data_IF_769919776955
#
_entry.id   IF_769919776955
#
_cell.length_a   1.000
_cell.length_b   1.000
_cell.length_c   1.000
_cell.angle_alpha   90.00
_cell.angle_beta   90.00
_cell.angle_gamma   90.00
#
_symmetry.space_group_name_H-M   'P 1'
#
loop_
_entity.id
_entity.type
_entity.pdbx_description
1 polymer ?
#
# COMPACT_ATOMS: atom_id res chain seq x y z
N UNK A 1 6.79 23.20 -11.81
CA UNK A 1 6.02 23.30 -10.50
C UNK A 1 5.78 24.81 -10.22
N UNK A 2 4.39 25.09 -10.67
CA UNK A 2 4.50 27.06 -10.43
C UNK A 2 4.54 27.61 -9.50
N UNK A 3 5.67 27.68 -9.02
CA UNK A 3 6.55 28.45 -7.78
C UNK A 3 6.99 29.88 -8.70
N UNK A 4 7.72 30.62 -7.16
CA UNK A 4 8.50 31.45 -7.57
C UNK A 4 9.92 31.34 -8.30
N UNK A 5 9.88 31.67 -9.62
CA UNK A 5 11.53 32.24 -10.84
C UNK A 5 12.39 31.49 -10.29
N UNK A 6 12.30 32.54 -8.99
CA UNK A 6 13.62 32.84 -8.06
C UNK A 6 13.55 33.97 -7.39
N UNK A 7 14.75 33.30 -6.26
CA UNK A 7 14.94 34.56 -5.16
C UNK A 7 15.96 35.39 -5.52
N UNK A 8 16.30 36.87 -5.80
CA UNK A 8 17.25 37.19 -6.08
C UNK A 8 17.95 36.60 -7.67
N UNK A 9 19.29 35.72 -7.17
CA UNK A 9 20.16 35.89 -8.14
C UNK A 9 19.62 33.55 -8.31
N UNK A 10 18.83 33.33 -7.23
CA UNK A 10 18.87 32.06 -6.76
C UNK A 10 17.87 31.52 -7.74
N UNK A 11 18.20 30.69 -8.51
CA UNK A 11 16.80 29.96 -9.67
C UNK A 11 16.18 28.86 -8.37
N UNK A 12 14.97 29.00 -8.65
CA UNK A 12 13.57 28.19 -7.72
C UNK A 12 12.91 27.21 -8.89
N UNK A 13 12.18 27.84 -8.97
CA UNK A 13 11.53 27.23 -10.57
C UNK A 13 12.11 26.18 -11.24
N UNK A 14 12.30 24.95 -11.39
CA UNK A 14 13.09 23.97 -11.95
C UNK A 14 14.29 23.26 -11.42
N UNK A 15 14.86 24.14 -10.14
CA UNK A 15 15.80 23.49 -9.26
C UNK A 15 16.16 22.95 -8.20
N UNK A 16 16.60 22.36 -7.81
CA UNK A 16 16.54 21.70 -6.40
C UNK A 16 16.38 22.52 -5.21
N UNK A 17 16.75 23.66 -5.54
CA UNK A 17 16.19 24.72 -4.26
C UNK A 17 14.55 24.70 -4.17
N UNK A 18 13.48 24.03 -4.95
CA UNK A 18 12.34 24.10 -4.78
C UNK A 18 11.50 22.51 -4.35
N UNK A 19 12.95 21.82 -3.51
CA UNK A 19 12.56 20.76 -2.99
C UNK A 19 11.77 20.86 -1.38
N UNK A 20 12.32 21.89 -1.06
CA UNK A 20 11.59 22.24 0.24
C UNK A 20 11.05 23.02 0.52
N UNK A 21 11.14 24.28 1.24
CA UNK A 21 10.85 25.20 1.15
C UNK A 21 11.18 26.29 0.92
N UNK A 22 10.79 27.06 -0.27
CA UNK A 22 11.33 28.06 -1.28
C UNK A 22 11.95 29.41 -1.12
N UNK A 23 10.81 30.04 0.18
CA UNK A 23 10.81 31.23 0.73
C UNK A 23 11.52 31.26 2.62
N UNK A 24 12.02 30.32 2.92
CA UNK A 24 12.49 29.71 3.91
C UNK A 24 12.08 31.06 5.28
N UNK A 25 12.09 32.48 4.84
CA UNK A 25 12.16 33.43 5.82
C UNK A 25 11.04 34.88 5.14
N UNK A 26 9.65 34.02 4.81
CA UNK A 26 8.29 34.76 4.35
C UNK A 26 7.92 35.25 6.00
N UNK A 27 8.32 34.91 6.85
CA UNK A 27 8.21 35.51 8.46
C UNK A 27 8.81 36.73 8.65
N UNK A 28 10.30 36.89 8.02
CA UNK A 28 11.06 37.95 8.69
C UNK A 28 11.51 38.55 8.02
N UNK A 29 11.54 38.55 6.58
CA UNK A 29 11.90 39.66 5.37
C UNK A 29 10.64 39.57 4.13
N UNK A 30 10.47 41.06 4.29
CA UNK A 30 9.63 42.02 3.79
C UNK A 30 9.51 41.39 2.14
N UNK A 31 11.30 41.27 1.47
CA UNK A 31 10.89 40.71 0.37
C UNK A 31 10.55 39.49 -0.21
N UNK A 32 11.19 38.35 0.61
CA UNK A 32 10.06 37.52 0.57
C UNK A 32 8.76 36.91 0.58
N UNK A 33 8.02 38.26 1.91
CA UNK A 33 6.90 38.37 2.05
C UNK A 33 5.97 38.60 0.33
N UNK A 34 6.68 39.45 -0.14
CA UNK A 34 6.83 40.10 -1.32
C UNK A 34 6.22 38.99 -2.06
N UNK A 35 6.91 38.20 -2.26
CA UNK A 35 7.49 36.94 -3.23
C UNK A 35 6.14 36.33 -3.18
N UNK A 36 6.00 35.69 -1.63
CA UNK A 36 4.78 34.77 -1.12
C UNK A 36 3.59 35.23 -1.96
N UNK A 37 3.23 36.80 -1.26
CA UNK A 37 2.02 37.30 -2.04
C UNK A 37 1.74 37.46 -3.13
N UNK A 38 3.06 37.62 -3.85
CA UNK A 38 2.66 37.71 -5.60
C UNK A 38 2.43 36.20 -6.46
N UNK A 39 3.05 34.99 -5.25
CA UNK A 39 2.68 33.57 -6.10
C UNK A 39 1.33 33.44 -5.39
N UNK A 40 1.06 33.26 -4.39
CA UNK A 40 0.07 33.24 -3.59
C UNK A 40 -1.47 33.89 -4.72
N UNK A 41 -1.30 34.62 -5.22
CA UNK A 41 -2.09 35.76 -5.92
C UNK A 41 -2.34 35.44 -7.34
N UNK A 42 -1.02 34.66 -7.51
CA UNK A 42 -1.22 34.09 -9.23
C UNK A 42 -2.08 32.64 -9.46
N UNK A 43 -2.59 33.05 -8.61
CA UNK A 43 -3.41 31.05 -8.11
C UNK A 43 -5.36 32.00 -8.20
N UNK A 44 -5.35 32.78 -8.41
CA UNK A 44 -6.54 34.09 -8.58
C UNK A 44 -7.91 32.91 -7.46
N UNK A 45 -6.79 32.87 -6.06
CA UNK A 45 -8.22 31.94 -5.42
C UNK A 45 -9.64 32.79 -5.54
N UNK A 46 -9.79 34.03 -5.59
CA UNK A 46 -11.05 34.92 -5.51
C UNK A 46 -12.05 34.10 -6.17
N UNK A 47 -11.59 33.86 -7.52
CA UNK A 47 -12.43 32.49 -8.74
C UNK A 47 -12.52 31.49 -8.05
N UNK A 48 -11.76 30.94 -6.89
CA UNK A 48 -12.11 29.45 -6.85
C UNK A 48 -12.94 29.38 -5.53
N UNK A 49 -12.80 30.22 -4.85
CA UNK A 49 -13.86 30.54 -3.29
C UNK A 49 -14.86 31.24 -2.67
N UNK A 50 -15.38 30.89 -2.35
CA UNK A 50 -16.90 31.24 -2.03
C UNK A 50 -16.48 32.59 -0.92
N UNK A 51 -16.59 34.07 -1.04
CA UNK A 51 -16.33 35.02 -0.52
C UNK A 51 -17.45 34.99 1.01
N UNK A 52 -16.69 34.94 2.10
CA UNK A 52 -17.03 34.47 3.48
C UNK A 52 -16.62 33.52 3.90
N UNK A 53 -15.41 32.94 3.38
CA UNK A 53 -15.49 30.93 4.14
C UNK A 53 -16.22 30.47 4.01
N UNK A 54 -16.20 29.79 4.76
CA UNK A 54 -17.27 27.98 4.78
C UNK A 54 -18.11 28.59 6.02
N UNK A 55 -17.75 29.35 6.93
CA UNK A 55 -18.56 29.95 7.61
C UNK A 55 -19.12 28.46 8.60
N UNK A 56 -20.69 27.83 8.79
CA UNK A 56 -21.26 26.99 9.28
C UNK A 56 -20.93 25.42 8.16
N UNK A 57 -20.85 25.78 7.02
CA UNK A 57 -21.21 24.84 6.24
C UNK A 57 -19.80 24.69 5.20
N UNK A 58 -18.78 24.33 5.77
CA UNK A 58 -17.46 23.32 5.12
C UNK A 58 -17.61 22.97 3.79
N UNK A 59 -18.66 22.42 3.29
CA UNK A 59 -18.83 22.16 1.65
C UNK A 59 -18.93 23.20 0.90
N UNK A 60 -19.55 24.58 1.20
CA UNK A 60 -20.28 25.57 0.34
C UNK A 60 -19.06 26.26 0.43
N UNK A 61 -17.72 26.38 0.42
CA UNK A 61 -16.66 27.38 0.27
C UNK A 61 -15.74 27.17 -1.06
N UNK A 62 -16.22 25.97 -1.46
CA UNK A 62 -15.60 26.31 -2.97
C UNK A 62 -16.70 26.16 -4.19
N UNK A 63 -16.08 26.78 -4.48
CA UNK A 63 -17.21 27.12 -6.01
C UNK A 63 -17.59 25.98 -7.02
N UNK A 64 -18.43 26.43 -6.91
CA UNK A 64 -18.70 24.92 -8.20
C UNK A 64 -18.48 24.11 -9.32
N UNK A 65 -18.10 26.10 -9.75
CA UNK A 65 -16.91 25.70 -11.25
C UNK A 65 -15.78 24.77 -11.33
N UNK A 66 -15.23 25.06 -9.98
CA UNK A 66 -13.99 24.29 -9.34
C UNK A 66 -14.20 22.63 -9.36
N UNK A 67 -15.38 22.15 -8.99
CA UNK A 67 -16.09 21.12 -8.57
C UNK A 67 -16.44 19.81 -9.96
N UNK A 68 -16.47 21.18 -10.81
CA UNK A 68 -16.94 20.07 -12.07
C UNK A 68 -15.93 19.06 -12.52
N UNK A 69 -14.84 19.15 -12.72
CA UNK A 69 -13.69 17.89 -12.65
C UNK A 69 -13.38 16.97 -11.77
N UNK A 70 -14.44 17.41 -10.96
CA UNK A 70 -14.33 15.96 -9.83
C UNK A 70 -15.70 14.75 -10.28
N UNK A 71 -15.36 13.80 -9.82
CA UNK A 71 -16.60 12.54 -10.32
C UNK A 71 -17.56 13.10 -9.61
N UNK A 72 -18.53 12.75 -10.14
CA UNK A 72 -20.38 13.17 -9.30
C UNK A 72 -20.62 11.79 -8.62
N UNK A 73 -20.13 10.88 -8.86
CA UNK A 73 -20.35 9.77 -8.01
C UNK A 73 -18.62 10.00 -6.98
N UNK A 74 -19.43 10.03 -5.82
CA UNK A 74 -18.84 10.40 -5.00
C UNK A 74 -17.56 9.25 -4.34
N UNK A 75 -17.87 7.84 -4.20
CA UNK A 75 -17.45 6.84 -4.35
C UNK A 75 -16.07 6.66 -5.06
N UNK A 76 -15.87 7.67 -6.44
CA UNK A 76 -15.05 7.27 -7.22
C UNK A 76 -13.97 8.48 -7.11
N UNK A 77 -14.09 9.46 -5.67
CA UNK A 77 -13.60 10.12 -5.97
C UNK A 77 -11.75 10.00 -5.09
N UNK A 78 -10.50 10.16 -5.66
CA UNK A 78 -9.79 9.43 -5.40
C UNK A 78 -10.06 8.93 -3.64
N UNK A 79 -9.89 10.24 -2.78
CA UNK A 79 -10.18 9.76 -1.12
C UNK A 79 -11.05 9.28 -0.76
N UNK A 80 -12.22 8.81 -1.38
CA UNK A 80 -13.55 7.91 -1.33
C UNK A 80 -13.53 6.47 -1.75
N UNK A 81 -12.37 6.21 -2.31
CA UNK A 81 -12.52 4.74 -3.10
C UNK A 81 -12.16 3.72 -1.89
N UNK A 82 -13.25 2.65 -1.88
CA UNK A 82 -13.22 1.82 -0.12
C UNK A 82 -11.54 1.05 -0.52
N UNK A 83 -11.44 0.73 -1.40
CA UNK A 83 -9.60 -0.01 -1.16
C UNK A 83 -8.51 1.04 -0.67
N UNK A 84 -9.13 2.24 -0.42
CA UNK A 84 -8.00 2.68 0.51
C UNK A 84 -8.21 3.00 1.97
N UNK A 85 -9.00 2.46 2.36
CA UNK A 85 -9.47 2.88 3.73
C UNK A 85 -10.79 1.41 4.90
N UNK A 86 -11.38 0.64 3.17
CA UNK A 86 -12.27 -0.33 3.96
C UNK A 86 -11.37 -1.97 3.50
N UNK A 87 -10.17 -2.07 2.93
CA UNK A 87 -9.49 -3.15 2.35
C UNK A 87 -9.55 -4.23 3.04
N UNK A 88 -10.07 -4.31 4.46
CA UNK A 88 -9.93 -5.69 4.99
C UNK A 88 -11.36 -6.64 4.78
N UNK A 89 -11.00 -7.67 4.12
CA UNK A 89 -11.65 -9.23 4.18
C UNK A 89 -11.71 -10.27 4.79
N UNK A 90 -11.82 -10.55 5.87
CA UNK A 90 -11.50 -11.41 6.45
C UNK A 90 -11.67 -13.08 5.90
N UNK A 91 -10.58 -13.76 5.59
CA UNK A 91 -10.20 -15.24 4.74
C UNK A 91 -11.24 -16.56 5.68
N UNK A 92 -12.39 -17.20 4.59
CA UNK A 92 -12.83 -18.30 5.41
C UNK A 92 -11.82 -19.12 5.25
N UNK A 93 -11.30 -19.31 6.66
CA UNK A 93 -10.13 -20.51 7.04
C UNK A 93 -10.75 -22.03 7.79
N UNK A 94 -10.54 -22.72 7.07
CA UNK A 94 -10.65 -24.19 7.83
C UNK A 94 -10.07 -24.56 9.29
N UNK A 95 -10.77 -24.93 9.86
CA UNK A 95 -10.21 -25.44 11.44
C UNK A 95 -8.88 -25.96 11.23
N UNK A 96 -8.00 -25.26 11.80
CA UNK A 96 -6.91 -25.87 11.78
C UNK A 96 -6.16 -26.93 12.66
N UNK A 97 -7.10 -27.57 13.31
CA UNK A 97 -6.58 -28.52 14.54
C UNK A 97 -7.36 -30.51 13.43
N UNK A 98 -7.77 -30.04 12.54
CA UNK A 98 -8.29 -31.23 11.38
C UNK A 98 -6.76 -31.38 10.60
N UNK A 99 -5.29 -30.53 10.54
CA UNK A 99 -4.55 -30.78 9.55
C UNK A 99 -3.05 -30.93 10.47
N UNK A 100 -3.90 -31.37 12.07
CA UNK A 100 -2.63 -32.37 12.96
C UNK A 100 -2.85 -34.10 12.76
N UNK A 101 -1.87 -34.71 12.95
CA UNK A 101 -1.66 -35.93 13.44
C UNK A 101 -1.77 -36.51 14.90
N UNK A 102 -1.76 -37.44 14.98
CA UNK A 102 -1.80 -38.49 16.59
C UNK A 102 -0.57 -37.85 16.70
N UNK A 103 -0.29 -37.52 17.98
CA UNK A 103 0.76 -37.11 18.45
C UNK A 103 2.01 -38.30 18.69
N UNK A 104 1.49 -39.79 17.86
CA UNK A 104 2.99 -40.75 18.28
C UNK A 104 3.53 -40.40 16.76
N UNK A 105 3.26 -39.99 15.74
CA UNK A 105 3.67 -40.23 14.49
C UNK A 105 4.56 -38.38 14.06
N UNK A 106 5.74 -39.33 13.54
CA UNK A 106 6.37 -37.78 13.05
C UNK A 106 6.00 -36.65 12.04
N UNK A 107 5.82 -36.06 11.95
CA UNK A 107 5.11 -35.10 10.56
C UNK A 107 5.80 -33.58 10.65
N UNK A 108 5.86 -33.76 9.43
CA UNK A 108 6.63 -32.17 8.99
C UNK A 108 5.74 -31.43 8.98
N UNK A 109 5.93 -30.21 9.86
CA UNK A 109 4.96 -29.12 10.10
C UNK A 109 4.71 -28.08 8.54
N UNK A 110 5.47 -27.96 7.79
CA UNK A 110 5.41 -27.43 6.62
C UNK A 110 4.43 -28.01 5.84
N UNK A 111 4.88 -29.69 5.74
CA UNK A 111 3.55 -30.62 4.90
C UNK A 111 2.02 -30.17 5.22
N UNK A 112 2.12 -30.33 6.63
CA UNK A 112 0.58 -29.90 7.64
C UNK A 112 0.13 -28.68 7.43
N UNK A 113 1.15 -27.71 7.12
CA UNK A 113 0.75 -26.45 6.62
C UNK A 113 0.39 -25.93 5.32
N UNK A 114 1.41 -26.83 4.27
CA UNK A 114 0.78 -26.70 2.34
C UNK A 114 -0.53 -27.38 2.60
N UNK A 115 -1.24 -28.67 3.37
CA UNK A 115 -2.29 -29.29 3.49
C UNK A 115 -3.42 -27.92 3.50
N UNK A 116 -3.13 -27.21 4.76
CA UNK A 116 -3.87 -26.28 5.57
C UNK A 116 -4.52 -25.35 4.35
N UNK A 117 -2.71 -24.80 3.65
CA UNK A 117 -3.30 -23.51 2.74
C UNK A 117 -3.13 -23.50 1.87
N UNK A 118 -3.68 -25.08 0.99
CA UNK A 118 -4.34 -25.83 -0.19
C UNK A 118 -5.47 -25.19 0.02
N UNK A 119 -6.48 -25.82 0.88
CA UNK A 119 -7.97 -25.27 1.53
C UNK A 119 -8.21 -23.88 1.71
N UNK A 120 -7.33 -23.27 2.24
CA UNK A 120 -7.66 -21.57 2.55
C UNK A 120 -7.59 -21.01 1.15
N UNK A 121 -7.00 -21.75 0.02
CA UNK A 121 -6.92 -20.90 -1.62
C UNK A 121 -7.97 -21.60 -2.06
N UNK A 122 -8.81 -22.72 -1.98
CA UNK A 122 -10.04 -23.20 -2.56
C UNK A 122 -10.94 -22.15 -1.75
N UNK A 123 -10.87 -22.22 -0.66
CA UNK A 123 -12.21 -21.28 -0.30
C UNK A 123 -11.79 -20.05 -0.33
N UNK A 124 -10.87 -19.07 -0.54
CA UNK A 124 -10.35 -17.79 -1.01
C UNK A 124 -10.15 -17.69 -2.31
N UNK A 125 -10.68 -18.15 -3.46
CA UNK A 125 -10.12 -18.26 -4.72
C UNK A 125 -9.87 -16.87 -5.68
N UNK A 126 -10.51 -15.56 -4.80
CA UNK A 126 -9.95 -14.20 -5.18
C UNK A 126 -9.40 -13.76 -4.20
N UNK A 127 -9.49 -13.93 -2.86
CA UNK A 127 -8.79 -12.42 -1.77
C UNK A 127 -7.71 -13.76 -1.17
N UNK A 128 -7.24 -14.82 -1.90
CA UNK A 128 -6.29 -15.31 -1.12
C UNK A 128 -4.94 -15.39 -2.12
N UNK A 129 -3.48 -15.26 -1.97
CA UNK A 129 -2.30 -15.44 -2.60
C UNK A 129 -1.05 -16.04 -2.15
N UNK A 130 0.01 -16.47 -2.24
CA UNK A 130 1.23 -16.58 -1.59
C UNK A 130 2.46 -16.17 -2.73
N UNK A 131 3.08 -15.89 -1.93
CA UNK A 131 4.34 -15.26 -2.52
C UNK A 131 5.51 -15.57 -1.79
N UNK A 132 6.80 -16.57 -2.58
CA UNK A 132 7.50 -17.12 -2.25
C UNK A 132 8.81 -16.55 -3.04
N UNK A 133 9.69 -16.37 -2.43
CA UNK A 133 11.01 -16.12 -3.31
C UNK A 133 11.96 -17.19 -3.96
N UNK A 134 11.22 -18.08 -4.86
CA UNK A 134 11.33 -18.99 -5.25
C UNK A 134 12.15 -20.32 -4.46
N UNK A 135 11.57 -20.09 -3.23
CA UNK A 135 11.83 -21.09 -2.05
C UNK A 135 10.39 -22.03 -1.78
N UNK A 136 9.44 -21.72 -2.49
CA UNK A 136 8.49 -22.84 -2.27
C UNK A 136 8.55 -24.32 -1.91
N UNK A 137 8.83 -24.89 -3.18
CA UNK A 137 8.99 -25.94 -3.03
C UNK A 137 10.30 -26.49 -2.10
N UNK A 138 11.60 -25.98 -1.81
CA UNK A 138 12.46 -26.13 -1.09
C UNK A 138 11.79 -25.91 0.32
N UNK A 139 11.02 -25.19 0.06
CA UNK A 139 10.33 -25.45 2.34
C UNK A 139 9.21 -26.42 2.16
N UNK A 140 8.90 -27.21 1.24
CA UNK A 140 8.22 -28.53 1.58
C UNK A 140 6.62 -27.87 1.32
N UNK A 141 6.23 -27.16 0.50
CA UNK A 141 4.88 -26.38 0.50
C UNK A 141 4.32 -26.59 -0.83
N UNK A 142 4.93 -27.87 -1.34
CA UNK A 142 4.56 -28.14 -2.87
C UNK A 142 3.12 -28.57 -2.73
N UNK A 143 2.60 -29.27 -1.30
CA UNK A 143 1.03 -29.64 -1.70
C UNK A 143 0.14 -28.83 -1.73
N UNK A 144 0.52 -27.13 -1.60
CA UNK A 144 -0.74 -26.09 -2.22
C UNK A 144 -0.66 -26.66 -3.51
N UNK A 145 -0.16 -26.91 -4.83
CA UNK A 145 -0.18 -27.44 -5.64
C UNK A 145 -0.95 -28.35 -6.25
N UNK A 146 -2.01 -28.36 -5.16
CA UNK A 146 -2.68 -29.76 -4.92
C UNK A 146 -4.12 -28.79 -5.64
N UNK A 147 -4.43 -27.84 -5.23
CA UNK A 147 -5.51 -26.87 -5.75
C UNK A 147 -5.31 -25.70 -6.03
N UNK A 148 -3.95 -25.25 -6.55
CA UNK A 148 -3.55 -24.12 -7.47
C UNK A 148 -2.46 -24.64 -8.08
N UNK A 149 -2.28 -23.31 -9.07
CA UNK A 149 -0.60 -23.52 -9.90
C UNK A 149 0.15 -21.74 -9.80
N UNK A 150 1.23 -21.97 -10.25
CA UNK A 150 1.98 -20.19 -10.29
C UNK A 150 1.48 -19.60 -10.67
N UNK A 151 1.71 -18.14 -10.77
CA UNK A 151 1.24 -17.28 -11.75
C UNK A 151 2.79 -16.39 -11.82
N UNK A 152 2.40 -15.60 -13.05
CA UNK A 152 3.95 -14.61 -13.03
C UNK A 152 5.29 -15.26 -12.95
N UNK A 153 5.22 -16.17 -13.37
CA UNK A 153 7.15 -17.12 -14.57
C UNK A 153 6.44 -17.05 -15.80
N UNK A 154 7.24 -17.41 -16.39
CA UNK A 154 7.72 -17.22 -17.58
C UNK A 154 7.77 -18.70 -18.30
N UNK A 155 6.94 -19.90 -17.33
CA UNK A 155 6.80 -21.24 -17.60
C UNK A 155 5.44 -20.99 -18.77
N UNK A 156 5.50 -21.93 -19.80
CA UNK A 156 4.74 -22.40 -20.56
C UNK A 156 3.58 -22.93 -20.28
N UNK A 157 3.70 -24.00 -19.23
CA UNK A 157 2.51 -24.33 -18.61
C UNK A 157 1.84 -23.82 -17.70
N UNK A 158 2.18 -22.77 -16.79
CA UNK A 158 1.69 -21.97 -15.89
C UNK A 158 1.35 -20.46 -16.31
N UNK A 159 1.84 -19.86 -16.86
CA UNK A 159 2.38 -18.43 -17.66
C UNK A 159 0.40 -17.94 -17.87
N UNK A 160 0.04 -17.18 -17.60
CA UNK A 160 -0.96 -16.23 -17.82
C UNK A 160 -2.60 -17.19 -17.54
N UNK A 161 -2.09 -18.81 -16.91
CA UNK A 161 -3.22 -19.54 -16.82
C UNK A 161 -3.92 -19.41 -15.34
N UNK A 162 -4.04 -18.38 -15.11
CA UNK A 162 -4.06 -18.33 -13.10
C UNK A 162 -3.23 -19.16 -12.52
N UNK A 163 -3.32 -18.69 -11.10
CA UNK A 163 -2.83 -19.46 -10.64
C UNK A 163 -2.37 -18.41 -9.24
N UNK A 164 -2.58 -19.08 -7.64
CA UNK A 164 -2.42 -18.13 -6.45
C UNK A 164 -0.95 -17.88 -5.94
N UNK A 165 0.03 -18.89 -6.34
CA UNK A 165 1.59 -19.19 -5.87
C UNK A 165 2.28 -17.92 -6.70
N UNK A 166 2.83 -17.25 -6.21
CA UNK A 166 3.78 -16.22 -7.19
C UNK A 166 5.08 -16.10 -6.24
N UNK A 167 5.89 -16.38 -7.72
CA UNK A 167 7.50 -16.65 -6.97
C UNK A 167 8.59 -15.54 -8.02
N UNK A 168 9.15 -14.75 -7.36
CA UNK A 168 10.16 -14.26 -7.89
C UNK A 168 11.32 -14.17 -7.51
N UNK A 169 12.85 -14.14 -7.28
CA UNK A 169 13.98 -14.43 -6.51
C UNK A 169 14.15 -12.71 -6.53
N UNK A 170 13.75 -12.06 -5.49
CA UNK A 170 13.88 -10.81 -5.19
C UNK A 170 13.00 -10.40 -3.71
N UNK A 171 13.14 -10.32 -2.61
CA UNK A 171 12.36 -10.47 -1.43
C UNK A 171 12.18 -9.01 -1.35
N UNK A 172 12.59 -8.51 -1.90
CA UNK A 172 12.44 -6.59 -2.24
C UNK A 172 10.93 -6.52 -2.79
N UNK A 173 10.45 -7.23 -3.86
CA UNK A 173 9.47 -6.72 -4.67
C UNK A 173 8.20 -7.69 -3.91
N UNK A 174 8.53 -9.05 -3.28
CA UNK A 174 7.41 -10.10 -2.77
C UNK A 174 7.25 -9.64 -1.39
N UNK A 175 7.79 -9.03 -0.55
CA UNK A 175 7.66 -8.19 0.70
C UNK A 175 6.37 -6.90 0.32
N UNK A 176 7.26 -6.43 -1.08
CA UNK A 176 6.27 -4.69 -0.91
C UNK A 176 4.90 -4.95 -1.66
N UNK A 177 5.02 -6.40 -2.42
CA UNK A 177 3.69 -6.89 -2.43
C UNK A 177 2.41 -7.47 -1.65
N UNK A 178 3.40 -8.24 -0.83
CA UNK A 178 2.65 -9.03 0.40
C UNK A 178 1.62 -7.86 1.40
N UNK A 179 3.04 -6.49 1.87
CA UNK A 179 2.14 -5.70 2.27
C UNK A 179 1.69 -4.60 2.07
N UNK A 180 1.69 -3.94 0.77
CA UNK A 180 0.89 -3.00 0.30
C UNK A 180 0.14 -3.17 -0.46
N UNK A 181 0.03 -4.08 -0.96
CA UNK A 181 -0.84 -4.53 -2.05
C UNK A 181 -1.96 -5.60 -2.12
N UNK A 182 -1.40 -6.52 -1.10
CA UNK A 182 -2.22 -7.76 -0.63
C UNK A 182 -2.16 -7.86 0.99
N UNK A 183 -2.51 -7.18 2.08
CA UNK A 183 -2.38 -7.54 3.53
C UNK A 183 -2.79 -8.83 3.81
N UNK A 184 -3.97 -9.02 3.33
CA UNK A 184 -4.76 -10.31 3.96
C UNK A 184 -4.49 -11.72 3.34
N UNK A 185 -3.01 -11.34 2.39
CA UNK A 185 -2.76 -12.90 2.26
C UNK A 185 -1.44 -13.41 3.45
N UNK A 186 -1.90 -12.49 4.59
CA UNK A 186 -0.69 -12.59 5.67
C UNK A 186 -0.85 -14.12 6.49
N UNK A 187 -0.18 -15.27 6.25
CA UNK A 187 -0.19 -16.45 7.27
C UNK A 187 0.93 -15.35 8.21
N UNK A 188 0.91 -15.14 9.47
CA UNK A 188 1.35 -15.12 10.56
C UNK A 188 2.49 -16.39 11.48
N UNK A 189 3.32 -16.70 10.29
CA UNK A 189 4.14 -17.35 10.35
C UNK A 189 5.37 -17.46 9.94
N UNK A 190 6.26 -16.83 10.58
CA UNK A 190 7.53 -16.43 10.22
C UNK A 190 7.92 -16.82 8.62
N UNK A 191 8.17 -16.34 7.91
CA UNK A 191 9.03 -16.09 6.49
C UNK A 191 10.04 -16.88 6.42
N UNK A 192 9.85 -18.15 6.58
CA UNK A 192 10.80 -19.55 5.96
C UNK A 192 11.76 -18.89 5.12
N UNK A 193 12.88 -17.98 5.25
CA UNK A 193 13.73 -17.61 4.52
C UNK A 193 15.15 -18.64 4.66
N UNK A 194 16.04 -18.83 3.48
CA UNK A 194 17.11 -19.24 4.47
C UNK A 194 17.87 -17.91 5.62
N UNK A 195 18.39 -18.08 6.59
CA UNK A 195 18.17 -17.50 7.62
C UNK A 195 19.78 -16.65 7.60
N UNK A 196 20.58 -16.90 6.02
CA UNK A 196 21.16 -16.16 5.41
C UNK A 196 20.57 -14.91 4.94
N UNK A 197 19.42 -15.04 4.04
CA UNK A 197 18.90 -13.56 3.26
C UNK A 197 18.04 -13.33 3.40
N UNK A 198 17.75 -13.17 5.25
CA UNK A 198 16.49 -12.11 6.15
C UNK A 198 17.82 -10.81 5.76
N UNK A 199 18.89 -10.33 5.83
CA UNK A 199 19.76 -9.54 5.94
C UNK A 199 19.63 -8.31 5.07
N UNK A 200 19.22 -9.25 3.52
CA UNK A 200 19.14 -8.19 2.19
C UNK A 200 17.82 -7.53 2.21
N UNK A 201 16.49 -7.97 3.35
CA UNK A 201 15.98 -6.48 3.49
C UNK A 201 16.24 -5.41 3.98
N UNK A 202 15.74 -4.51 3.42
CA UNK A 202 16.44 -3.30 3.75
C UNK A 202 15.62 -2.61 5.11
N UNK A 203 16.68 -1.85 5.80
CA UNK A 203 15.97 -1.38 6.99
C UNK A 203 14.74 -0.43 7.23
N UNK A 204 14.29 -0.40 6.29
CA UNK A 204 12.65 0.44 5.99
C UNK A 204 11.59 -0.11 5.87
N UNK A 205 11.45 -1.02 5.28
CA UNK A 205 9.84 -1.27 4.73
C UNK A 205 8.91 -1.90 5.73
N UNK A 206 10.04 -2.74 6.75
CA UNK A 206 9.52 -3.60 8.14
C UNK A 206 8.37 -2.27 8.81
N UNK A 207 9.32 -1.63 9.15
CA UNK A 207 9.10 0.07 10.20
C UNK A 207 8.17 0.62 9.91
N UNK A 208 7.99 1.15 8.39
CA UNK A 208 7.49 1.85 7.59
C UNK A 208 5.82 1.27 7.49
N UNK A 209 5.51 0.01 7.58
CA UNK A 209 4.55 -0.72 7.38
C UNK A 209 3.97 -0.35 8.97
N UNK A 210 4.71 -0.22 9.95
CA UNK A 210 4.19 -1.34 11.49
C UNK A 210 4.10 0.57 11.99
N UNK A 211 4.84 1.78 11.67
CA UNK A 211 4.49 2.86 12.06
C UNK A 211 2.53 3.21 10.97
N UNK A 212 2.57 3.03 9.88
CA UNK A 212 1.41 3.23 9.11
C UNK A 212 0.43 2.48 10.05
N UNK A 213 0.36 1.40 10.46
CA UNK A 213 -0.77 0.64 11.06
C UNK A 213 -0.95 1.13 12.81
N UNK A 214 -0.03 1.40 13.29
CA UNK A 214 -0.09 1.71 14.57
C UNK A 214 -0.78 3.33 14.56
N UNK A 215 -0.20 4.23 13.86
CA UNK A 215 -1.31 5.43 13.47
C UNK A 215 -2.86 5.44 12.59
N UNK A 216 -3.02 4.80 12.00
CA UNK A 216 -4.44 4.06 11.54
C UNK A 216 -5.16 3.35 12.17
N UNK A 217 -4.67 2.59 13.46
CA UNK A 217 -5.30 2.03 14.68
C UNK A 217 -5.86 3.20 15.74
N UNK A 218 -5.12 4.28 15.52
CA UNK A 218 -5.40 5.30 16.82
C UNK A 218 -6.60 6.00 16.41
N UNK A 219 -6.71 5.96 14.95
CA UNK A 219 -7.54 7.39 14.19
C UNK A 219 -9.38 6.41 13.51
N UNK A 220 -9.62 5.26 14.24
CA UNK A 220 -10.54 5.18 13.98
C UNK A 220 -11.89 5.49 14.80
N UNK A 221 -12.79 6.19 14.34
CA UNK A 221 -13.78 7.03 15.25
C UNK A 221 -14.53 5.72 15.86
N UNK A 222 -15.09 5.99 17.28
CA UNK A 222 -16.26 5.28 17.98
C UNK A 222 -17.38 5.55 17.52
N UNK A 223 -18.26 5.35 16.63
CA UNK A 223 -19.32 5.40 16.18
C UNK A 223 -19.97 4.43 17.16
#
# INVERSE_FOLDING_TARGET
MTGPRSLKDTPLEGSFHSHQVPLAKAMSDDGQVKVLSDWLTSYGIEELLVKGGAGDKPDEFIKESALRILPERIDRRLGMIKETYAGYTPLDVPDFESFGDDKEKEMSAMKALAKYLAVVIEKNPSTFRIFSPDEFESNKLDGVFSKTTRNFQWDPDTANKGGRVIEMLSEHSEQLRRITVYPDADITGRTQHYKGFFKDIPSQAAPDYFHHTRHSSASLPQW
#
